data_IF_908802280975
#
_entry.id   IF_908802280975
#
_cell.length_a   1.000
_cell.length_b   1.000
_cell.length_c   1.000
_cell.angle_alpha   90.00
_cell.angle_beta   90.00
_cell.angle_gamma   90.00
#
_symmetry.space_group_name_H-M   'P 1'
#
loop_
_entity.id
_entity.type
_entity.pdbx_description
1 polymer ?
#
# COMPACT_ATOMS: atom_id res chain seq x y z
N UNK A 1 -22.63 2.88 0.42
CA UNK A 1 -21.24 3.15 -0.05
C UNK A 1 -20.14 2.81 0.40
N UNK A 2 -19.54 1.97 0.06
CA UNK A 2 -17.61 1.76 0.86
C UNK A 2 -17.65 2.79 1.38
N UNK A 3 -17.38 3.52 2.33
CA UNK A 3 -16.27 3.84 3.18
C UNK A 3 -14.81 4.46 2.93
N UNK A 4 -14.43 2.80 2.74
CA UNK A 4 -12.97 2.79 3.20
C UNK A 4 -11.97 3.33 1.70
N UNK A 5 -12.47 3.32 1.00
CA UNK A 5 -11.12 4.46 -0.02
C UNK A 5 -11.22 5.55 0.54
N UNK A 6 -12.39 6.18 0.99
CA UNK A 6 -12.20 7.60 1.61
C UNK A 6 -11.39 7.22 2.81
N UNK A 7 -10.90 6.46 3.82
CA UNK A 7 -10.74 6.34 4.94
C UNK A 7 -8.97 6.08 4.78
N UNK A 8 -8.66 5.23 3.49
CA UNK A 8 -7.42 4.97 3.17
C UNK A 8 -6.52 6.18 2.31
N UNK A 9 -7.39 7.09 1.67
CA UNK A 9 -7.11 8.05 1.28
C UNK A 9 -6.37 8.95 2.72
N UNK A 10 -7.95 9.15 3.59
CA UNK A 10 -7.33 10.14 4.85
C UNK A 10 -5.88 9.60 5.33
N UNK A 11 -5.94 8.40 5.94
CA UNK A 11 -4.73 8.03 6.22
C UNK A 11 -3.51 8.24 5.58
N UNK A 12 -3.66 8.09 4.26
CA UNK A 12 -2.46 8.10 3.59
C UNK A 12 -1.57 9.46 3.66
N UNK A 13 -2.84 10.34 3.59
CA UNK A 13 -2.63 12.20 3.28
C UNK A 13 -2.48 12.16 4.47
N UNK A 14 -2.68 11.97 5.69
CA UNK A 14 -2.10 12.25 6.81
C UNK A 14 -0.67 11.76 7.37
N UNK A 15 0.35 10.51 7.00
CA UNK A 15 0.87 9.85 6.94
C UNK A 15 2.24 10.85 6.44
N UNK A 16 1.51 11.24 5.00
CA UNK A 16 2.46 11.56 3.90
C UNK A 16 2.56 13.33 4.49
N UNK A 17 1.67 13.65 4.92
CA UNK A 17 1.70 15.07 5.32
C UNK A 17 2.42 15.09 7.32
N UNK A 18 2.21 13.78 7.34
CA UNK A 18 3.82 13.54 8.90
C UNK A 18 4.84 13.25 8.11
N UNK A 19 4.91 12.84 7.37
CA UNK A 19 6.42 12.41 7.11
C UNK A 19 7.50 13.52 7.19
N UNK A 20 8.77 13.42 7.44
CA UNK A 20 9.71 14.46 8.03
C UNK A 20 10.21 15.06 5.98
N UNK A 21 11.02 15.42 6.16
CA UNK A 21 11.39 16.10 4.63
C UNK A 21 12.94 16.06 4.74
N UNK A 22 13.77 15.70 5.65
CA UNK A 22 14.72 16.36 6.02
C UNK A 22 16.36 16.03 5.50
N UNK A 23 15.84 14.75 5.23
CA UNK A 23 17.15 13.78 4.08
C UNK A 23 16.35 14.01 2.60
N UNK A 24 17.91 13.24 1.37
CA UNK A 24 17.39 13.46 0.65
C UNK A 24 16.78 12.14 -0.16
N UNK A 25 16.55 11.31 0.90
CA UNK A 25 16.23 10.00 1.15
C UNK A 25 14.73 9.76 0.97
N UNK A 26 14.31 10.70 2.19
CA UNK A 26 12.41 11.00 2.77
C UNK A 26 12.17 11.55 1.71
N UNK A 27 12.89 12.82 0.63
CA UNK A 27 11.83 13.18 -0.59
C UNK A 27 11.89 12.70 -1.63
N UNK A 28 13.19 11.15 -1.95
CA UNK A 28 13.03 10.48 -2.73
C UNK A 28 11.46 9.36 -2.40
N UNK A 29 11.59 8.97 -1.15
CA UNK A 29 10.26 8.40 -1.08
C UNK A 29 8.67 8.86 -1.40
N UNK A 30 8.60 9.83 -0.21
CA UNK A 30 7.81 10.76 -0.83
C UNK A 30 7.58 10.89 -2.49
N UNK A 31 8.58 11.71 -2.85
CA UNK A 31 8.00 11.54 -4.62
C UNK A 31 7.64 10.22 -5.31
N UNK A 32 8.73 8.95 -4.97
CA UNK A 32 8.12 7.55 -5.44
C UNK A 32 6.93 7.40 -4.95
N UNK A 33 6.33 7.33 -3.59
CA UNK A 33 4.89 6.97 -3.34
C UNK A 33 4.04 7.37 -4.08
N UNK A 34 4.15 8.81 -4.57
CA UNK A 34 3.72 10.16 -4.60
C UNK A 34 3.02 9.62 -6.45
N UNK A 35 3.88 9.46 -7.21
CA UNK A 35 4.19 9.33 -8.12
C UNK A 35 3.28 7.85 -8.81
N UNK A 36 3.31 6.99 -7.80
CA UNK A 36 3.37 5.71 -8.22
C UNK A 36 1.53 5.30 -7.01
N UNK A 37 1.42 6.60 -6.39
CA UNK A 37 0.00 6.33 -5.91
C UNK A 37 -1.06 6.28 -6.62
N UNK A 38 -2.11 5.40 -6.41
CA UNK A 38 -3.44 4.81 -7.25
C UNK A 38 -4.85 5.21 -6.44
N UNK A 39 -5.65 5.38 -7.33
CA UNK A 39 -6.96 5.58 -6.83
C UNK A 39 -8.06 5.28 -5.13
N UNK A 40 -7.34 4.16 -5.06
CA UNK A 40 -7.79 3.41 -3.85
C UNK A 40 -8.82 2.65 -4.29
N UNK A 41 -9.19 1.75 -5.17
CA UNK A 41 -9.87 1.05 -5.93
C UNK A 41 -9.75 -0.49 -5.29
N UNK A 42 -10.65 -0.95 -4.52
CA UNK A 42 -11.12 -2.50 -4.18
C UNK A 42 -10.33 -3.76 -5.73
N UNK A 43 -10.11 -4.52 -4.90
CA UNK A 43 -8.82 -5.41 -5.73
C UNK A 43 -8.69 -6.37 -4.85
N UNK A 44 -8.43 -7.85 -5.45
CA UNK A 44 -8.45 -9.20 -4.96
C UNK A 44 -6.54 -9.46 -4.66
N UNK A 45 -6.44 -9.84 -3.12
CA UNK A 45 -4.97 -10.10 -2.72
C UNK A 45 -5.49 -11.32 -2.21
N UNK A 46 -3.77 -11.65 -2.73
CA UNK A 46 -3.88 -13.27 -2.55
C UNK A 46 -3.17 -13.89 -1.41
N UNK A 47 -3.47 -14.31 -0.19
CA UNK A 47 -3.17 -14.17 1.05
C UNK A 47 -1.78 -15.93 1.51
N UNK A 48 -0.72 -15.43 1.76
CA UNK A 48 -0.63 -17.28 2.05
C UNK A 48 -1.14 -18.27 2.56
N UNK A 49 -1.08 -19.33 2.07
CA UNK A 49 -2.30 -20.42 2.52
C UNK A 49 -3.27 -21.25 1.09
N UNK A 50 -3.34 -20.23 0.03
CA UNK A 50 -4.16 -20.13 -0.92
C UNK A 50 -5.60 -19.45 -0.99
N UNK A 51 -5.58 -18.57 0.30
CA UNK A 51 -6.97 -17.60 0.27
C UNK A 51 -6.78 -16.23 -0.48
N UNK A 52 -7.75 -15.65 -0.97
CA UNK A 52 -7.70 -14.31 -0.92
C UNK A 52 -8.58 -13.50 0.00
N UNK A 53 -8.19 -12.24 -0.02
CA UNK A 53 -8.99 -11.64 0.23
C UNK A 53 -9.39 -9.87 -0.45
N UNK A 54 -10.28 -9.14 0.22
CA UNK A 54 -10.51 -7.82 -0.55
C UNK A 54 -9.39 -6.93 0.11
N UNK A 55 -8.86 -6.17 -1.13
CA UNK A 55 -7.46 -5.06 -0.50
C UNK A 55 -7.89 -3.56 -1.07
N UNK A 56 -7.78 -2.53 -0.49
CA UNK A 56 -7.50 -1.14 -1.15
C UNK A 56 -6.29 -1.13 -1.86
N UNK A 57 -5.85 -0.96 -3.24
CA UNK A 57 -5.10 -0.63 -3.94
C UNK A 57 -4.27 0.73 -3.31
N UNK A 58 -3.36 0.74 -3.11
CA UNK A 58 -2.68 2.35 -2.44
C UNK A 58 -1.39 2.55 -3.31
N UNK A 59 -0.86 1.54 -4.16
CA UNK A 59 0.11 2.13 -4.92
C UNK A 59 0.29 1.55 -6.19
N UNK A 60 0.24 1.91 -7.51
CA UNK A 60 0.04 0.81 -8.71
C UNK A 60 1.61 -0.07 -8.11
N UNK A 61 1.70 -0.92 -9.23
CA UNK A 61 2.56 -1.82 -9.46
C UNK A 61 3.64 -1.14 -9.65
N UNK A 62 5.13 -1.23 -9.33
CA UNK A 62 6.60 -0.62 -9.43
C UNK A 62 7.29 -1.86 -10.62
N UNK A 63 6.24 -2.84 -10.98
CA UNK A 63 6.97 -4.30 -11.59
C UNK A 63 7.67 -5.58 -10.94
N UNK A 64 7.20 -5.29 -9.02
CA UNK A 64 7.94 -6.28 -8.31
C UNK A 64 6.69 -6.41 -7.26
N UNK A 65 6.51 -5.16 -6.78
CA UNK A 65 5.54 -4.50 -5.60
C UNK A 65 4.38 -3.75 -6.00
N UNK A 66 3.28 -3.85 -4.35
CA UNK A 66 2.13 -3.43 -5.06
C UNK A 66 1.59 -2.82 -3.20
N UNK A 67 1.66 -1.70 -3.01
CA UNK A 67 1.34 -1.93 -1.73
C UNK A 67 -0.47 -1.32 -1.81
N UNK A 68 -0.99 -2.41 -1.07
CA UNK A 68 -2.78 -2.57 -0.56
C UNK A 68 -3.01 -2.18 0.76
N UNK A 69 -3.93 -1.44 1.68
CA UNK A 69 -4.71 -1.94 2.74
C UNK A 69 -5.77 -2.62 2.87
N UNK A 70 -5.70 -3.71 3.70
CA UNK A 70 -6.53 -4.53 4.34
C UNK A 70 -7.59 -4.23 5.48
N UNK A 71 -8.90 -4.17 4.70
CA UNK A 71 -9.61 -4.05 5.82
C UNK A 71 -10.00 -4.50 6.91
N UNK A 72 -10.14 -6.04 6.34
CA UNK A 72 -10.69 -6.69 7.45
C UNK A 72 -9.94 -6.67 8.77
N UNK A 73 -8.33 -6.69 8.66
CA UNK A 73 -7.28 -5.96 9.95
C UNK A 73 -6.64 -5.16 9.72
N UNK A 74 -7.47 -3.96 9.22
CA UNK A 74 -7.19 -2.47 9.14
C UNK A 74 -5.62 -1.88 9.29
N UNK A 75 -4.91 -2.62 8.24
CA UNK A 75 -3.39 -2.57 8.20
C UNK A 75 -3.17 -2.35 6.50
N UNK A 76 -1.97 -1.84 6.64
CA UNK A 76 -1.31 -1.84 5.36
C UNK A 76 -0.32 -3.16 4.55
N UNK A 77 -0.26 -3.55 3.56
CA UNK A 77 0.50 -4.80 3.31
C UNK A 77 1.45 -4.79 1.90
N UNK A 78 2.44 -4.85 2.06
CA UNK A 78 3.18 -4.95 0.96
C UNK A 78 3.16 -6.49 0.57
N UNK A 79 2.76 -6.40 -1.25
CA UNK A 79 2.38 -7.04 -1.93
C UNK A 79 3.51 -7.28 -2.38
N UNK A 80 4.15 -8.29 -3.32
CA UNK A 80 4.95 -8.68 -4.38
C UNK A 80 3.86 -9.02 -5.70
N UNK A 81 4.29 -8.44 -6.55
CA UNK A 81 3.51 -8.75 -7.89
C UNK A 81 3.75 -10.32 -8.58
N UNK A 82 2.52 -10.98 -8.61
CA UNK A 82 2.53 -12.84 -9.47
C UNK A 82 1.58 -12.49 -10.39
N UNK A 83 1.62 -13.81 -11.22
CA UNK A 83 1.25 -14.10 -12.06
C UNK A 83 -0.76 -14.29 -11.59
N UNK A 84 -0.54 -14.41 -10.35
CA UNK A 84 -1.70 -14.69 -9.47
C UNK A 84 -2.68 -13.12 -9.54
N UNK A 85 -1.79 -12.27 -9.70
CA UNK A 85 -2.15 -10.88 -8.68
C UNK A 85 -1.15 -10.67 -7.40
N UNK A 86 -1.47 -9.38 -7.10
CA UNK A 86 -0.73 -9.29 -5.63
C UNK A 86 -0.62 -10.42 -5.06
N UNK A 87 0.14 -10.53 -4.06
CA UNK A 87 0.39 -11.88 -2.93
C UNK A 87 0.74 -10.62 -1.54
N UNK A 88 0.30 -10.88 -0.64
CA UNK A 88 0.63 -10.79 0.71
C UNK A 88 1.82 -11.43 1.29
N UNK A 89 3.10 -10.68 1.66
CA UNK A 89 4.44 -11.11 2.07
C UNK A 89 4.60 -11.03 3.06
N UNK A 90 3.73 -10.71 4.26
CA UNK A 90 3.79 -10.63 5.67
C UNK A 90 4.87 -9.30 5.86
N UNK A 91 4.92 -8.40 5.39
CA UNK A 91 5.38 -6.75 5.37
C UNK A 91 4.38 -6.04 5.60
N UNK A 92 3.85 -6.05 6.99
CA UNK A 92 3.27 -4.87 7.51
C UNK A 92 2.97 -3.86 8.36
N UNK A 93 2.55 -2.72 8.30
CA UNK A 93 2.79 -1.00 9.30
C UNK A 93 2.10 0.25 8.67
N UNK A 94 2.65 0.87 9.05
CA UNK A 94 2.79 2.34 8.03
C UNK A 94 3.08 2.02 6.40
N UNK A 95 2.25 2.52 6.24
CA UNK A 95 1.99 2.67 4.61
C UNK A 95 3.19 3.00 3.73
N UNK A 96 3.88 4.11 4.04
CA UNK A 96 5.58 5.04 3.55
C UNK A 96 6.17 3.43 4.12
N UNK A 97 6.22 3.29 5.31
CA UNK A 97 7.63 2.23 6.03
C UNK A 97 7.09 0.62 5.05
N UNK A 98 5.93 0.43 5.03
CA UNK A 98 5.84 -0.95 4.33
C UNK A 98 6.89 -0.74 2.41
N UNK A 99 6.03 0.74 2.00
CA UNK A 99 6.44 0.68 0.86
C UNK A 99 8.03 1.15 0.79
N UNK A 100 9.03 1.55 2.00
CA UNK A 100 10.60 1.87 1.84
C UNK A 100 11.08 0.38 2.26
N UNK A 101 10.25 -0.42 2.88
CA UNK A 101 10.72 -1.84 3.30
C UNK A 101 12.03 -2.54 2.30
N UNK A 102 12.76 -2.21 1.02
CA UNK A 102 12.94 -3.04 -0.21
C UNK A 102 14.16 -1.76 -0.79
#
# INVERSE_FOLDING_TARGET
MDATPQIVKTLVDAELAAHPRDSQADRMLIEDFTRLRARHRAITVNIPGGHTQTGILVTRSNGAYTLVYMPEVALFSLCVDSMFGPVDIGVHGPALACFSSI
#
